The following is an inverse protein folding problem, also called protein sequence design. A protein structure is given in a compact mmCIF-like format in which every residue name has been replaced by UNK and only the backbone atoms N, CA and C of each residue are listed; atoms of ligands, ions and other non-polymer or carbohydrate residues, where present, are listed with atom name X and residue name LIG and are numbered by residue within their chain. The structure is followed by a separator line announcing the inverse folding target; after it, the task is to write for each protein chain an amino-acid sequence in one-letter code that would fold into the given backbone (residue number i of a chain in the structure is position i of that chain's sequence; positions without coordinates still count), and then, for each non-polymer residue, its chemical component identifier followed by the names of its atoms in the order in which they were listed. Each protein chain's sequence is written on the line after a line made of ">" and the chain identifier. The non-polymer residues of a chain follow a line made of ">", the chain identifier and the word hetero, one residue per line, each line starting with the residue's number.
data_IF_073158456506
#
_entry.id   IF_073158456506
#
_cell.length_a   1.000
_cell.length_b   1.000
_cell.length_c   1.000
_cell.angle_alpha   90.00
_cell.angle_beta   90.00
_cell.angle_gamma   90.00
#
_symmetry.space_group_name_H-M   'P 1'
#
loop_
_entity.id
_entity.type
_entity.pdbx_description
1 polymer ?
#
# COMPACT_ATOMS: atom_id res chain seq x y z
N UNK A 1 -11.92 7.16 -18.07
CA UNK A 1 -10.51 6.15 -18.29
C UNK A 1 -9.98 6.95 -16.90
N UNK A 2 -10.07 5.69 -15.88
CA UNK A 2 -9.67 5.76 -14.23
C UNK A 2 -8.02 5.28 -14.18
N UNK A 3 -7.15 6.02 -15.05
CA UNK A 3 -5.74 5.70 -14.70
C UNK A 3 -5.16 4.38 -13.45
N UNK A 4 -5.41 3.21 -14.27
CA UNK A 4 -3.86 2.68 -14.31
C UNK A 4 -3.43 1.86 -13.17
N UNK A 5 -4.27 2.57 -11.64
CA UNK A 5 -3.30 2.09 -10.54
C UNK A 5 -4.41 1.51 -9.76
N UNK A 6 -4.74 0.42 -10.03
CA UNK A 6 -5.97 0.12 -8.90
C UNK A 6 -5.57 -0.36 -7.31
N UNK A 7 -6.23 -0.10 -6.80
CA UNK A 7 -6.37 -1.11 -5.68
C UNK A 7 -5.77 -2.36 -5.57
N UNK A 8 -6.15 -3.08 -6.54
CA UNK A 8 -5.28 -4.45 -6.68
C UNK A 8 -3.41 -4.54 -7.21
N UNK A 9 -3.45 -3.31 -8.25
CA UNK A 9 -1.84 -3.18 -8.15
C UNK A 9 -1.04 -2.76 -7.37
N UNK A 10 -1.31 -1.90 -6.24
CA UNK A 10 -1.07 -1.56 -5.04
C UNK A 10 -0.83 -2.11 -4.09
N UNK A 11 -1.80 -3.29 -3.78
CA UNK A 11 -2.07 -4.40 -2.76
C UNK A 11 -0.49 -5.14 -3.31
N UNK A 12 -1.06 -5.67 -4.49
CA UNK A 12 0.53 -6.54 -5.23
C UNK A 12 1.84 -5.83 -5.00
N UNK A 13 2.10 -5.15 -5.09
CA UNK A 13 3.21 -4.15 -4.57
C UNK A 13 3.41 -4.53 -3.52
N UNK A 14 2.14 -3.61 -2.55
CA UNK A 14 2.89 -3.96 -1.10
C UNK A 14 2.94 -5.80 -0.09
N UNK A 15 2.37 -6.63 -0.85
CA UNK A 15 2.37 -8.01 -0.92
C UNK A 15 4.11 -8.25 -1.29
N UNK A 16 4.41 -8.24 -2.47
CA UNK A 16 5.35 -8.35 -3.12
C UNK A 16 6.84 -7.65 -2.38
N UNK A 17 6.79 -6.61 -1.55
CA UNK A 17 7.45 -6.21 -0.34
C UNK A 17 6.99 -6.80 1.06
N UNK A 18 6.91 -8.19 1.32
CA UNK A 18 6.66 -9.03 2.76
C UNK A 18 5.31 -8.45 3.31
N UNK A 19 4.74 -7.74 2.89
CA UNK A 19 3.26 -7.38 4.02
C UNK A 19 2.25 -8.36 3.45
N UNK A 20 1.27 -8.91 4.68
CA UNK A 20 0.31 -9.86 4.48
C UNK A 20 -0.91 -9.30 4.74
N UNK A 21 -2.03 -9.34 4.38
CA UNK A 21 -3.22 -8.66 5.11
C UNK A 21 -3.66 -7.61 4.48
N UNK A 22 -3.28 -6.98 3.24
CA UNK A 22 -3.51 -5.73 3.01
C UNK A 22 -5.19 -5.48 3.07
N UNK A 23 -5.32 -4.60 3.79
CA UNK A 23 -6.77 -3.95 3.98
C UNK A 23 -6.81 -2.42 4.02
N UNK A 24 -7.92 -2.10 3.99
CA UNK A 24 -8.25 -0.39 3.80
C UNK A 24 -7.37 0.55 3.06
N UNK A 25 -6.75 -0.12 1.71
CA UNK A 25 -6.60 0.79 0.71
C UNK A 25 -6.86 1.83 0.21
N UNK A 26 -6.17 3.25 0.18
CA UNK A 26 -7.38 4.52 -0.05
C UNK A 26 -6.52 5.03 -0.74
N UNK A 27 -6.63 5.38 -2.26
CA UNK A 27 -5.96 6.22 -3.07
C UNK A 27 -6.02 7.47 -2.27
N UNK A 28 -4.90 8.38 -2.38
CA UNK A 28 -5.12 10.05 -2.24
C UNK A 28 -4.79 10.40 -2.99
N UNK A 29 -5.17 12.24 -2.76
CA UNK A 29 -4.81 13.09 -4.09
C UNK A 29 -3.87 13.21 -4.63
N UNK A 30 -3.09 12.71 -4.18
CA UNK A 30 -1.39 12.86 -4.44
C UNK A 30 -1.10 11.81 -4.96
N UNK A 31 -1.76 10.58 -5.21
CA UNK A 31 -1.40 9.38 -6.10
C UNK A 31 -0.61 8.08 -5.05
N UNK A 32 -0.61 8.64 -3.75
CA UNK A 32 -0.24 7.75 -2.53
C UNK A 32 -1.68 7.06 -2.15
N UNK A 33 -0.91 5.85 -2.30
CA UNK A 33 -1.78 4.79 -1.73
C UNK A 33 -1.54 4.28 -0.63
N UNK A 34 -2.42 5.12 0.41
CA UNK A 34 -2.71 4.36 1.77
C UNK A 34 -3.56 3.20 2.41
N UNK A 35 -2.93 2.18 3.34
CA UNK A 35 -3.82 0.76 3.65
C UNK A 35 -2.82 0.54 4.89
N UNK A 36 -3.39 -0.46 5.50
CA UNK A 36 -2.88 -1.37 6.61
C UNK A 36 -2.39 -2.60 6.39
N UNK A 37 -1.57 -3.11 6.79
CA UNK A 37 -1.22 -4.28 6.39
C UNK A 37 -0.34 -4.94 7.42
N UNK A 38 -0.19 -6.47 7.86
CA UNK A 38 0.58 -7.01 8.66
C UNK A 38 2.34 -7.44 8.10
N UNK A 39 3.07 -6.74 8.53
CA UNK A 39 4.61 -7.69 8.63
C UNK A 39 4.77 -8.11 9.29
N UNK A 40 5.25 -9.53 9.30
CA UNK A 40 5.71 -10.29 10.49
C UNK A 40 4.97 -10.11 12.12
N UNK A 41 3.69 -10.78 11.74
CA UNK A 41 2.10 -10.63 12.57
C UNK A 41 1.95 -9.17 13.81
N UNK A 42 2.62 -7.97 13.15
CA UNK A 42 2.29 -7.21 13.38
C UNK A 42 1.63 -5.96 12.36
N UNK A 43 0.48 -5.64 12.88
CA UNK A 43 -0.11 -4.57 11.76
C UNK A 43 0.46 -3.46 12.06
N UNK A 44 0.50 -2.51 11.06
CA UNK A 44 1.85 -1.52 10.05
C UNK A 44 0.70 -0.44 9.48
N UNK A 45 0.80 0.29 9.07
CA UNK A 45 0.53 1.27 8.30
C UNK A 45 1.45 1.42 7.19
N UNK A 46 0.85 0.99 5.57
CA UNK A 46 1.52 1.01 4.83
C UNK A 46 1.20 2.42 3.63
N UNK A 47 2.17 3.03 3.11
CA UNK A 47 2.00 4.17 2.32
C UNK A 47 2.68 3.80 0.83
N UNK A 48 1.86 3.74 -0.26
CA UNK A 48 2.72 3.01 -1.55
C UNK A 48 2.63 4.50 -2.52
N UNK A 49 3.86 5.04 -2.92
CA UNK A 49 4.16 6.47 -3.41
C UNK A 49 3.64 5.78 -5.10
N UNK A 50 3.54 6.62 -5.99
CA UNK A 50 2.98 6.44 -7.34
C UNK A 50 4.54 6.24 -8.17
N UNK A 51 5.98 6.08 -7.68
CA UNK A 51 7.26 5.59 -7.99
C UNK A 51 6.89 4.53 -7.74
N UNK A 52 5.79 3.73 -7.17
CA UNK A 52 6.45 1.87 -6.89
C UNK A 52 6.87 1.65 -5.71
N UNK A 53 7.65 2.74 -4.87
CA UNK A 53 8.34 2.68 -3.57
C UNK A 53 6.90 2.50 -2.37
N UNK A 54 7.13 1.36 -1.38
CA UNK A 54 6.39 0.83 -0.25
C UNK A 54 7.13 1.68 0.70
N UNK A 55 6.40 2.23 1.45
CA UNK A 55 7.26 2.56 2.78
C UNK A 55 6.20 1.92 4.01
N UNK A 56 6.85 2.27 5.13
CA UNK A 56 5.83 1.83 6.26
C UNK A 56 6.03 3.70 6.97
N UNK A 57 4.54 3.92 7.22
CA UNK A 57 4.22 4.74 8.32
C UNK A 57 4.52 3.94 9.54
N UNK A 58 5.97 3.95 10.53
CA UNK A 58 6.25 3.83 11.76
C UNK A 58 6.67 5.06 12.57
N UNK A 59 5.89 5.15 13.40
CA UNK A 59 6.36 6.45 14.17
C UNK A 59 7.72 5.93 14.77
#
# INVERSE_FOLDING_TARGET
>A
MIDGSTADDARRMIEAAGFVDVRDLKKSCDNFWHGKATLAGRAANVVLSPGGKVMLESD
#
